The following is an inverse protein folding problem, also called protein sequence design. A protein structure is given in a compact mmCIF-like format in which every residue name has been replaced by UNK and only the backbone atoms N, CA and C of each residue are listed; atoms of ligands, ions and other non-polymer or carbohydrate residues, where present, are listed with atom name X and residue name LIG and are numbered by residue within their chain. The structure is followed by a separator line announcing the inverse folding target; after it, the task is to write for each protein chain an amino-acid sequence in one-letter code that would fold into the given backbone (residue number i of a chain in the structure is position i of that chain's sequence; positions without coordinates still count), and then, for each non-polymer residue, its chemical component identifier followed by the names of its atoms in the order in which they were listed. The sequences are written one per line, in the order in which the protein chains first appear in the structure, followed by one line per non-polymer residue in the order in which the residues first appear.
data_IF_684797533133
#
_entry.id   IF_684797533133
#
_cell.length_a   1.000
_cell.length_b   1.000
_cell.length_c   1.000
_cell.angle_alpha   90.00
_cell.angle_beta   90.00
_cell.angle_gamma   90.00
#
_symmetry.space_group_name_H-M   'P 1'
#
loop_
_entity.id
_entity.type
_entity.pdbx_description
1 polymer ?
#
# COMPACT_ATOMS: atom_id res chain seq x y z
N UNK A 1 19.19 0.28 5.12
CA UNK A 1 18.18 1.64 4.11
C UNK A 1 16.74 1.77 4.57
N UNK A 2 15.90 2.69 4.43
CA UNK A 2 14.78 2.90 4.47
C UNK A 2 14.00 1.64 3.36
N UNK A 3 14.45 1.80 1.89
CA UNK A 3 14.17 0.81 0.71
C UNK A 3 14.03 -0.57 1.33
N UNK A 4 14.86 -1.30 1.96
CA UNK A 4 14.85 -2.25 2.47
C UNK A 4 13.77 -2.40 3.72
N UNK A 5 13.50 -1.96 4.09
CA UNK A 5 12.39 -1.62 4.95
C UNK A 5 11.12 -1.70 4.29
N UNK A 6 10.71 -1.38 3.16
CA UNK A 6 9.53 -1.49 2.03
C UNK A 6 9.41 -2.73 1.77
N UNK A 7 10.61 -3.13 1.27
CA UNK A 7 10.95 -4.26 0.56
C UNK A 7 10.87 -5.47 1.55
N UNK A 8 11.42 -5.59 2.87
CA UNK A 8 11.31 -6.65 3.55
C UNK A 8 9.30 -6.75 4.01
N UNK A 9 8.71 -5.97 4.33
CA UNK A 9 7.25 -5.78 4.20
C UNK A 9 6.41 -6.79 3.00
N UNK A 10 7.21 -5.94 2.01
CA UNK A 10 6.61 -6.42 0.40
C UNK A 10 6.34 -7.97 0.42
N UNK A 11 7.52 -8.15 0.24
CA UNK A 11 7.97 -9.67 -0.37
C UNK A 11 9.36 -10.23 0.33
N UNK A 12 9.63 -9.40 1.78
CA UNK A 12 10.34 -10.14 2.34
C UNK A 12 10.65 -10.60 3.49
N UNK A 13 11.67 -10.78 4.64
CA UNK A 13 11.47 -11.00 5.72
C UNK A 13 11.16 -9.67 6.84
N UNK A 14 9.98 -8.95 6.72
CA UNK A 14 9.66 -8.36 8.33
C UNK A 14 10.18 -8.92 9.34
N UNK A 15 9.93 -7.96 10.56
CA UNK A 15 9.95 -8.26 12.17
C UNK A 15 8.64 -8.85 12.09
N UNK A 16 7.28 -8.63 11.64
CA UNK A 16 6.00 -9.75 11.72
C UNK A 16 5.91 -10.51 11.17
N UNK A 17 6.91 -11.08 10.81
CA UNK A 17 6.94 -12.61 10.10
C UNK A 17 5.70 -12.62 8.74
N UNK A 18 5.26 -12.09 8.62
CA UNK A 18 4.54 -11.90 7.22
C UNK A 18 4.68 -10.94 6.72
N UNK A 19 4.65 -10.81 4.93
CA UNK A 19 4.41 -10.04 4.37
C UNK A 19 3.72 -9.68 3.28
N UNK A 20 3.43 -8.95 1.90
CA UNK A 20 2.52 -8.22 1.73
C UNK A 20 1.97 -9.92 0.52
N UNK A 21 3.16 -9.57 -0.68
CA UNK A 21 2.84 -11.01 -1.62
C UNK A 21 2.66 -11.85 -1.01
N UNK A 22 3.36 -12.65 -0.30
CA UNK A 22 3.33 -13.77 0.35
C UNK A 22 1.97 -14.23 0.81
N UNK A 23 1.44 -13.18 1.75
CA UNK A 23 -0.44 -13.03 2.22
C UNK A 23 -1.35 -13.19 0.93
N UNK A 24 -0.95 -12.44 0.06
CA UNK A 24 -1.99 -12.10 -1.03
C UNK A 24 -1.83 -13.77 -2.29
N UNK A 25 -0.76 -14.29 -2.62
CA UNK A 25 -0.51 -15.47 -3.54
C UNK A 25 -1.52 -15.77 -3.91
N UNK A 26 -2.46 -16.45 -2.93
CA UNK A 26 -3.46 -17.70 -3.32
C UNK A 26 -4.39 -16.94 -2.89
N UNK A 27 -4.43 -15.77 -3.04
CA UNK A 27 -6.02 -15.12 -2.70
C UNK A 27 -6.52 -15.12 -4.74
N UNK A 28 -7.87 -15.37 -4.24
CA UNK A 28 -8.43 -15.88 -5.54
C UNK A 28 -9.49 -14.81 -5.79
N UNK A 29 -10.20 -13.85 -7.20
CA UNK A 29 -10.42 -12.92 -7.11
C UNK A 29 -12.26 -12.91 -6.57
N UNK A 30 -12.72 -14.26 -6.38
CA UNK A 30 -13.66 -14.21 -5.72
C UNK A 30 -13.44 -14.03 -4.03
N UNK A 31 -12.38 -14.61 -3.52
CA UNK A 31 -11.88 -14.36 -2.05
C UNK A 31 -11.80 -13.08 -2.16
N UNK A 32 -11.18 -11.90 -3.03
CA UNK A 32 -10.72 -10.99 -2.54
C UNK A 32 -11.87 -9.60 -3.16
N UNK A 33 -12.72 -10.38 -3.79
CA UNK A 33 -14.00 -9.30 -3.94
C UNK A 33 -14.91 -9.85 -2.89
N UNK A 34 -15.09 -11.01 -2.07
CA UNK A 34 -16.05 -10.94 -1.10
C UNK A 34 -15.85 -10.31 0.27
N UNK A 35 -17.14 -9.79 0.75
CA UNK A 35 -17.25 -9.12 1.79
C UNK A 35 -17.54 -10.01 2.97
N UNK A 36 -16.59 -9.92 4.18
CA UNK A 36 -16.38 -10.73 5.32
C UNK A 36 -17.46 -10.42 6.24
N UNK A 37 -18.13 -8.71 6.29
CA UNK A 37 -19.23 -7.76 6.77
C UNK A 37 -19.28 -6.96 5.84
N UNK A 38 -20.46 -6.34 6.15
CA UNK A 38 -21.14 -5.35 5.40
C UNK A 38 -20.21 -4.12 5.97
N UNK A 39 -20.24 -4.11 7.34
CA UNK A 39 -18.97 -2.65 7.56
C UNK A 39 -17.56 -2.78 7.47
N UNK A 40 -16.74 -3.68 6.77
CA UNK A 40 -15.42 -3.98 6.27
C UNK A 40 -15.50 -4.12 4.84
N UNK A 41 -14.31 -3.31 4.51
CA UNK A 41 -13.66 -3.58 3.35
C UNK A 41 -13.32 -4.47 2.69
N UNK A 42 -13.24 -5.01 1.06
CA UNK A 42 -12.80 -6.63 1.22
C UNK A 42 -11.19 -6.45 0.75
N UNK A 43 -11.19 -7.44 0.86
CA UNK A 43 -9.25 -7.00 0.16
C UNK A 43 -9.01 -6.68 -0.65
N UNK A 44 -9.80 -6.37 -2.00
CA UNK A 44 -9.80 -5.60 -3.35
C UNK A 44 -9.53 -4.44 -3.18
N UNK A 45 -10.40 -3.84 -2.03
CA UNK A 45 -10.52 -2.37 -1.67
C UNK A 45 -9.82 -2.16 -1.03
N UNK A 46 -8.96 -2.97 -0.04
CA UNK A 46 -7.58 -2.51 0.73
C UNK A 46 -6.61 -2.51 -0.22
N UNK A 47 -6.15 -3.55 -1.41
CA UNK A 47 -5.29 -3.60 -2.21
C UNK A 47 -5.36 -2.08 -3.33
N UNK A 48 -6.26 -2.00 -3.93
CA UNK A 48 -6.47 -0.77 -4.39
C UNK A 48 -6.37 0.69 -3.93
N UNK A 49 -6.59 0.74 -2.26
CA UNK A 49 -6.15 1.64 -1.31
C UNK A 49 -4.79 1.62 -1.49
N UNK A 50 -4.09 0.85 -0.71
CA UNK A 50 -2.80 0.73 -0.81
C UNK A 50 -2.19 1.23 -2.32
N UNK A 51 -2.51 0.91 -3.49
CA UNK A 51 -1.47 0.95 -4.77
C UNK A 51 -1.51 2.83 -4.53
N UNK A 52 -3.19 3.27 -4.70
CA UNK A 52 -3.23 4.86 -4.45
C UNK A 52 -2.34 5.38 -3.72
N UNK A 53 -2.24 5.20 -2.32
CA UNK A 53 -2.18 5.56 -0.92
C UNK A 53 -0.29 5.75 -1.69
N UNK A 54 0.77 4.23 -2.36
CA UNK A 54 1.24 4.59 -2.41
C UNK A 54 2.19 5.29 -3.56
N UNK A 55 1.29 5.56 -4.95
CA UNK A 55 1.30 6.34 -5.78
C UNK A 55 1.49 7.76 -5.25
N UNK A 56 0.49 8.65 -4.18
CA UNK A 56 -0.03 9.57 -3.91
C UNK A 56 1.47 9.84 -2.90
N UNK A 57 2.05 9.33 -2.23
CA UNK A 57 3.39 9.51 -1.35
C UNK A 57 4.39 9.57 -2.02
N UNK A 58 4.60 8.84 -2.83
CA UNK A 58 5.64 9.55 -4.02
C UNK A 58 5.60 10.70 -4.63
N UNK A 59 3.95 11.24 -5.09
CA UNK A 59 4.12 12.34 -5.78
C UNK A 59 4.06 13.32 -4.57
N UNK A 60 3.85 13.35 -3.67
CA UNK A 60 4.19 14.21 -2.64
C UNK A 60 6.11 14.07 -1.92
N UNK A 61 6.48 13.43 -2.07
CA UNK A 61 7.83 13.11 -1.93
C UNK A 61 8.25 13.85 -3.19
N UNK A 62 7.86 14.34 -4.19
CA UNK A 62 8.33 15.00 -5.32
C UNK A 62 7.45 16.55 -5.63
N UNK A 63 6.93 16.54 -4.41
CA UNK A 63 6.38 18.24 -4.04
C UNK A 63 4.79 18.62 -4.40
N UNK A 64 4.71 17.74 -5.31
CA UNK A 64 3.01 17.73 -5.29
C UNK A 64 1.99 17.98 -4.64
N UNK A 65 1.07 18.60 -4.74
CA UNK A 65 0.42 18.63 -3.83
C UNK A 65 -0.76 18.18 -4.16
N UNK A 66 -1.23 16.68 -3.01
CA UNK A 66 -2.48 15.61 -3.51
C UNK A 66 -3.27 16.05 -2.24
N UNK A 67 -4.56 16.24 -2.76
CA UNK A 67 -5.78 16.27 -1.66
C UNK A 67 -6.07 14.83 -1.53
N UNK A 68 -6.48 14.34 -0.51
CA UNK A 68 -7.09 12.86 0.13
C UNK A 68 -8.87 12.91 -0.47
N UNK A 69 -9.31 12.47 -1.00
CA UNK A 69 -11.09 11.91 -1.36
C UNK A 69 -11.19 12.03 0.13
N UNK A 70 -12.84 12.54 0.06
CA UNK A 70 -13.94 11.90 1.55
C UNK A 70 -13.33 10.23 1.81
N UNK A 71 -13.55 9.42 0.38
CA UNK A 71 -13.66 8.31 0.68
C UNK A 71 -11.94 7.63 0.79
N UNK A 72 -11.18 8.37 0.89
CA UNK A 72 -9.92 7.97 1.43
C UNK A 72 -9.54 6.68 -0.08
N UNK A 73 -10.03 6.76 -1.22
CA UNK A 73 -9.38 5.75 -1.93
C UNK A 73 -9.85 4.22 -2.28
N UNK A 74 -10.68 4.16 -1.04
CA UNK A 74 -11.79 2.94 -1.25
C UNK A 74 -12.81 3.39 -1.87
N UNK A 75 -12.77 2.45 -3.24
CA UNK A 75 -13.56 2.76 -4.00
C UNK A 75 -14.43 0.86 -4.68
N UNK A 76 -15.25 0.70 -5.07
CA UNK A 76 -16.37 -0.23 -5.22
C UNK A 76 -15.54 -1.08 -6.66
N UNK A 77 -14.86 -2.10 -6.45
CA UNK A 77 -14.95 -2.95 -7.26
C UNK A 77 -15.79 -3.16 -8.41
N UNK A 78 -15.40 -3.05 -9.86
CA UNK A 78 -16.23 -2.67 -10.71
C UNK A 78 -16.56 -4.09 -11.76
N UNK A 79 -15.41 -4.41 -11.42
CA UNK A 79 -15.04 -5.99 -12.34
C UNK A 79 -14.56 -6.98 -11.95
N UNK A 80 -15.17 -7.41 -11.11
CA UNK A 80 -14.96 -8.63 -10.60
C UNK A 80 -14.03 -10.03 -10.90
N UNK A 81 -13.47 -9.97 -12.11
CA UNK A 81 -12.82 -10.91 -12.89
C UNK A 81 -11.23 -11.53 -12.39
N UNK A 82 -10.72 -12.65 -13.02
CA UNK A 82 -9.67 -12.71 -12.04
C UNK A 82 -8.28 -12.02 -12.75
N UNK A 83 -8.82 -11.67 -14.36
CA UNK A 83 -8.00 -11.03 -14.88
C UNK A 83 -7.67 -9.69 -14.48
N UNK A 84 -9.10 -8.92 -13.79
CA UNK A 84 -8.66 -7.49 -13.45
C UNK A 84 -8.35 -7.52 -11.57
N UNK A 85 -8.25 -8.71 -10.94
CA UNK A 85 -7.49 -9.14 -9.59
C UNK A 85 -6.01 -9.36 -10.43
N UNK A 86 -5.66 -10.03 -10.93
CA UNK A 86 -4.62 -10.55 -11.31
C UNK A 86 -3.76 -8.72 -11.97
N UNK A 87 -4.37 -8.08 -12.73
CA UNK A 87 -4.22 -6.75 -13.03
C UNK A 87 -4.42 -5.91 -12.24
N UNK A 88 -4.75 -5.68 -10.78
CA UNK A 88 -4.73 -5.22 -9.69
C UNK A 88 -3.50 -5.38 -8.98
N UNK A 89 -3.05 -7.01 -8.62
CA UNK A 89 -1.32 -7.50 -7.95
C UNK A 89 -0.40 -6.85 -8.90
N UNK A 90 -0.41 -6.97 -10.14
CA UNK A 90 0.44 -6.64 -10.87
C UNK A 90 0.75 -5.17 -10.78
N UNK A 91 -0.22 -3.98 -10.56
CA UNK A 91 -0.16 -2.95 -10.16
C UNK A 91 0.38 -2.41 -8.85
N UNK A 92 -0.23 -3.62 -7.85
CA UNK A 92 1.06 -3.32 -6.65
C UNK A 92 2.12 -3.80 -6.96
N UNK A 93 2.45 -4.85 -7.26
CA UNK A 93 3.96 -4.80 -7.89
C UNK A 93 4.80 -4.20 -8.28
N UNK A 94 4.31 -3.06 -9.46
CA UNK A 94 4.57 -1.95 -9.79
C UNK A 94 5.34 -0.92 -8.87
N UNK A 95 4.06 -0.84 -7.71
CA UNK A 95 4.28 0.30 -7.53
C UNK A 95 5.22 0.12 -6.47
N UNK A 96 5.67 -1.19 -5.75
CA UNK A 96 6.84 -1.45 -4.94
C UNK A 96 8.02 -0.93 -5.93
N UNK A 97 8.19 -1.38 -7.01
CA UNK A 97 9.53 -1.38 -8.00
C UNK A 97 9.73 0.30 -7.92
N UNK A 98 8.74 1.00 -8.37
CA UNK A 98 8.54 3.19 -7.63
C UNK A 98 8.76 2.92 -6.69
N UNK A 99 8.39 2.38 -5.85
CA UNK A 99 8.88 2.90 -4.21
C UNK A 99 10.36 2.78 -4.44
N UNK A 100 11.43 1.40 -4.44
CA UNK A 100 12.48 0.71 -4.46
C UNK A 100 13.36 1.72 -4.99
N UNK A 101 13.40 1.67 -6.38
CA UNK A 101 13.71 3.32 -7.42
C UNK A 101 14.06 4.46 -6.94
N UNK A 102 12.93 4.74 -6.44
CA UNK A 102 12.65 6.63 -5.94
C UNK A 102 13.26 5.70 -4.03
N UNK A 103 13.64 5.63 -3.50
CA UNK A 103 14.66 5.20 -2.36
C UNK A 103 15.84 4.81 -2.32
N UNK A 104 16.22 3.91 -3.76
CA UNK A 104 17.93 3.90 -3.80
C UNK A 104 18.37 5.09 -4.20
N UNK A 105 17.77 6.21 -4.74
CA UNK A 105 17.90 8.11 -4.98
C UNK A 105 17.72 8.83 -3.80
N UNK A 106 17.25 8.31 -3.22
CA UNK A 106 16.73 9.04 -2.09
C UNK A 106 17.71 9.75 -1.01
N UNK A 107 18.53 10.58 -0.86
CA UNK A 107 19.59 11.93 0.20
C UNK A 107 18.66 11.45 1.81
N UNK A 108 19.27 10.71 2.34
CA UNK A 108 19.18 10.82 3.77
C UNK A 108 19.11 12.38 4.46
N UNK A 109 19.60 13.45 3.82
CA UNK A 109 19.33 14.85 3.89
C UNK A 109 18.06 15.54 3.62
N UNK A 110 17.53 14.63 2.62
CA UNK A 110 16.14 15.67 2.06
C UNK A 110 14.65 15.15 3.61
N UNK A 111 15.23 13.97 4.66
CA UNK A 111 14.53 13.67 5.91
C UNK A 111 14.10 14.70 6.52
N UNK A 112 14.74 15.61 6.43
CA UNK A 112 14.41 16.70 7.26
C UNK A 112 13.86 17.76 6.46
N UNK A 113 12.99 17.53 5.33
CA UNK A 113 12.61 18.31 4.54
C UNK A 113 10.91 18.46 4.94
N UNK A 114 10.32 19.36 5.23
CA UNK A 114 9.35 19.55 5.13
C UNK A 114 7.86 19.55 4.21
N UNK A 115 7.18 18.47 4.29
CA UNK A 115 5.73 19.01 3.19
C UNK A 115 4.92 19.91 3.67
N UNK A 116 4.72 21.02 2.85
CA UNK A 116 4.53 22.46 3.30
C UNK A 116 2.91 22.21 3.30
N UNK A 117 1.93 21.18 3.13
CA UNK A 117 0.54 21.26 3.08
C UNK A 117 0.21 20.59 4.31
N UNK A 118 0.85 20.30 5.05
CA UNK A 118 0.63 19.46 6.42
C UNK A 118 1.56 19.41 7.66
N UNK A 119 2.55 20.09 7.45
CA UNK A 119 3.93 20.54 7.91
C UNK A 119 4.83 19.54 8.62
N UNK A 120 4.43 17.83 8.35
CA UNK A 120 4.94 17.21 8.64
C UNK A 120 6.29 16.85 7.95
N UNK A 121 7.28 16.52 8.39
CA UNK A 121 8.31 16.31 7.90
C UNK A 121 8.49 15.28 6.45
N UNK A 122 9.55 15.01 5.80
CA UNK A 122 9.60 13.67 5.01
C UNK A 122 10.06 12.63 5.93
N UNK A 123 10.60 12.13 6.65
CA UNK A 123 10.91 11.42 7.49
C UNK A 123 9.50 10.81 8.67
N UNK A 124 8.94 11.53 8.73
CA UNK A 124 7.78 11.44 9.28
C UNK A 124 6.47 10.46 8.21
N UNK A 125 6.51 11.33 7.10
CA UNK A 125 5.87 10.73 6.31
C UNK A 125 5.98 9.39 5.66
N UNK A 126 7.74 8.69 5.81
CA UNK A 126 7.84 7.87 4.96
C UNK A 126 7.75 6.60 6.62
N UNK A 127 7.86 7.13 7.27
CA UNK A 127 7.30 6.21 8.50
C UNK A 127 6.18 6.23 8.61
N UNK A 128 5.17 6.95 8.35
CA UNK A 128 3.49 6.81 8.29
C UNK A 128 3.22 5.85 7.52
N UNK A 129 4.01 6.38 6.43
CA UNK A 129 2.98 5.04 4.80
C UNK A 129 3.70 3.77 5.22
N UNK A 130 4.79 3.22 6.14
CA UNK A 130 5.21 2.08 6.34
C UNK A 130 4.33 1.35 7.30
N UNK A 131 3.90 2.24 8.09
CA UNK A 131 2.67 2.01 9.22
C UNK A 131 1.30 1.75 8.38
N UNK A 132 0.79 2.21 7.89
CA UNK A 132 -0.23 2.30 6.88
C UNK A 132 -0.07 0.88 6.42
N UNK A 133 1.06 0.67 5.49
CA UNK A 133 1.18 -0.74 5.12
C UNK A 133 0.79 -1.62 5.69
N UNK A 134 1.92 -1.91 6.73
CA UNK A 134 1.33 -3.22 7.61
C UNK A 134 0.18 -2.85 8.33
N UNK A 135 -0.39 -1.98 8.80
CA UNK A 135 -1.97 -1.97 9.30
C UNK A 135 -2.99 -2.31 7.92
N UNK A 136 -2.50 -2.49 7.15
CA UNK A 136 -3.50 -2.77 6.02
C UNK A 136 -3.26 -4.15 5.47
N UNK A 137 -1.89 -4.80 6.10
CA UNK A 137 -1.63 -5.99 5.55
C UNK A 137 -2.15 -7.25 7.33
N UNK A 138 -2.46 -6.36 8.61
CA UNK A 138 -2.71 -7.25 9.23
C UNK A 138 -4.48 -7.29 9.54
N UNK A 139 -5.00 -6.51 8.36
CA UNK A 139 -6.63 -6.53 7.94
C UNK A 139 -6.36 -7.35 6.93
N UNK A 140 -5.64 -7.51 5.86
CA UNK A 140 -5.77 -8.69 4.82
C UNK A 140 -5.52 -10.04 5.33
N UNK A 141 -4.55 -10.01 6.29
CA UNK A 141 -4.27 -11.58 6.72
C UNK A 141 -5.51 -11.77 8.05
N UNK A 142 -6.14 -10.91 8.12
CA UNK A 142 -7.71 -11.24 9.19
C UNK A 142 -8.62 -11.55 8.68
N UNK A 143 -9.28 -10.83 7.32
CA UNK A 143 -9.82 -11.02 6.01
C UNK A 143 -9.56 -12.22 5.33
N UNK A 144 -8.42 -12.47 5.30
CA UNK A 144 -8.13 -13.93 4.41
C UNK A 144 -8.83 -15.15 5.23
N UNK A 145 -8.89 -14.81 6.65
CA UNK A 145 -9.42 -16.27 7.28
C UNK A 145 -10.92 -16.11 7.32
N UNK A 146 -11.30 -14.97 7.05
CA UNK A 146 -13.05 -15.17 7.00
C UNK A 146 -13.61 -15.26 5.14
N UNK A 147 -13.21 -15.15 4.72
CA UNK A 147 -13.68 -15.18 3.35
C UNK A 147 -13.26 -16.54 2.65
#
# INVERSE_FOLDING_TARGET
RISNLYQSIYNGNPWLEVNLADTLKNVTAEQAYKKANPNLNTIWEIVNHLIQWRRNFLLRMQGETIVTPDHNYFVPVLDPSEAAWEQSLQTLAKSQDSWTAFFENFNDEDLAKIYVNNGHTYYEHIHGIIQHDVYHLGQIVILKKLV
#
